data_IF_072121462916
#
_entry.id   IF_072121462916
#
_cell.length_a   1.000
_cell.length_b   1.000
_cell.length_c   1.000
_cell.angle_alpha   90.00
_cell.angle_beta   90.00
_cell.angle_gamma   90.00
#
_symmetry.space_group_name_H-M   'P 1'
#
loop_
_entity.id
_entity.type
_entity.pdbx_description
1 polymer ?
#
# COMPACT_ATOMS: atom_id res chain seq x y z
N UNK A 1 -13.00 -5.85 13.17
CA UNK A 1 -11.26 -6.47 12.75
C UNK A 1 -10.45 -5.25 12.21
N UNK A 2 -9.40 -5.43 12.92
CA UNK A 2 -8.18 -4.80 12.63
C UNK A 2 -7.32 -5.05 11.56
N UNK A 3 -7.56 -4.18 10.70
CA UNK A 3 -7.25 -4.42 9.13
C UNK A 3 -5.51 -4.12 8.72
N UNK A 4 -4.57 -4.19 8.65
CA UNK A 4 -3.53 -3.72 8.11
C UNK A 4 -3.11 -2.71 7.21
N UNK A 5 -3.73 -2.90 6.05
CA UNK A 5 -4.25 -2.04 4.82
C UNK A 5 -5.10 -1.83 4.66
N UNK A 6 -5.79 -0.44 5.06
CA UNK A 6 -6.79 0.27 4.44
C UNK A 6 -6.67 1.26 3.45
N UNK A 7 -7.58 1.59 2.59
CA UNK A 7 -7.68 2.93 1.56
C UNK A 7 -9.03 3.50 1.33
N UNK A 8 -8.89 4.36 1.29
CA UNK A 8 -10.47 5.13 1.32
C UNK A 8 -10.38 6.23 0.16
N UNK A 9 -11.10 6.31 -0.81
CA UNK A 9 -11.17 7.39 -2.11
C UNK A 9 -11.72 8.64 -1.53
N UNK A 10 -10.97 9.98 -0.90
CA UNK A 10 -11.52 11.27 -0.53
C UNK A 10 -12.16 11.85 -1.55
N UNK A 11 -11.43 12.10 -3.00
CA UNK A 11 -11.45 12.69 -3.95
C UNK A 11 -11.11 12.33 -5.20
N UNK A 12 -12.11 12.73 -6.34
CA UNK A 12 -11.38 12.36 -7.77
C UNK A 12 -11.32 13.21 -8.80
N UNK A 13 -10.25 13.98 -9.27
CA UNK A 13 -10.87 14.54 -10.55
C UNK A 13 -11.21 13.44 -11.74
N UNK A 14 -12.54 14.23 -11.98
CA UNK A 14 -13.10 13.97 -13.12
C UNK A 14 -11.99 14.30 -14.38
N UNK A 15 -11.49 14.63 -14.78
CA UNK A 15 -10.99 15.16 -15.93
C UNK A 15 -9.60 15.00 -16.14
N UNK A 16 -8.73 14.70 -15.05
CA UNK A 16 -6.98 14.27 -14.94
C UNK A 16 -7.00 12.24 -14.17
N UNK A 17 -8.37 11.82 -13.97
CA UNK A 17 -8.24 10.59 -13.96
C UNK A 17 -7.17 10.15 -12.53
N UNK A 18 -6.68 11.12 -11.80
CA UNK A 18 -5.41 11.19 -10.61
C UNK A 18 -7.27 11.60 -9.65
N UNK A 19 -6.62 10.42 -8.24
CA UNK A 19 -7.56 10.89 -7.17
C UNK A 19 -6.66 10.51 -5.53
N UNK A 20 -7.20 11.21 -4.38
CA UNK A 20 -7.21 11.34 -3.57
C UNK A 20 -7.08 10.20 -2.77
N UNK A 21 -6.27 9.16 -2.02
CA UNK A 21 -6.80 8.26 -1.25
C UNK A 21 -6.25 8.67 0.28
N UNK A 22 -6.99 8.22 1.39
CA UNK A 22 -6.19 8.02 2.45
C UNK A 22 -5.79 6.83 2.83
N UNK A 23 -4.33 6.64 2.72
CA UNK A 23 -3.99 5.75 2.86
C UNK A 23 -3.80 4.80 4.84
N UNK A 24 -3.86 3.80 4.71
CA UNK A 24 -3.86 3.42 6.25
C UNK A 24 -2.86 2.68 6.30
N UNK A 25 -1.80 2.46 7.16
CA UNK A 25 -0.76 0.93 7.15
C UNK A 25 -0.78 0.95 8.60
N UNK A 26 -1.13 -0.13 9.37
CA UNK A 26 -1.07 -0.29 10.95
C UNK A 26 -0.52 -1.94 10.98
N UNK A 27 0.53 -1.84 12.15
CA UNK A 27 1.07 -3.08 12.86
C UNK A 27 0.69 -3.03 14.10
N UNK A 28 1.26 -3.98 14.73
CA UNK A 28 1.21 -4.52 16.10
C UNK A 28 1.51 -3.18 17.00
N UNK A 29 1.85 -2.18 16.92
CA UNK A 29 2.74 -1.44 17.41
C UNK A 29 2.73 -0.04 17.32
N UNK A 30 2.37 0.56 15.52
CA UNK A 30 2.47 1.73 14.63
C UNK A 30 1.70 1.64 13.58
N UNK A 31 0.73 2.36 13.63
CA UNK A 31 -0.33 2.80 12.80
C UNK A 31 0.43 4.19 11.83
N UNK A 32 0.00 4.07 10.44
CA UNK A 32 0.50 5.64 9.66
C UNK A 32 -0.72 5.57 8.83
N UNK A 33 -0.86 7.08 8.97
CA UNK A 33 -2.41 7.49 8.19
C UNK A 33 -1.93 8.64 7.29
N UNK A 34 -1.81 8.58 5.56
CA UNK A 34 -1.33 9.49 4.97
C UNK A 34 -2.44 9.77 3.81
N UNK A 35 -2.41 10.93 2.85
CA UNK A 35 -3.21 11.47 1.97
C UNK A 35 -1.99 11.50 1.14
N UNK A 36 -2.60 10.53 -0.27
CA UNK A 36 -1.90 10.63 -1.14
C UNK A 36 -2.56 10.57 -2.26
N UNK A 37 -1.99 11.39 -3.76
CA UNK A 37 -2.18 10.91 -4.83
C UNK A 37 -2.06 9.62 -5.72
N UNK A 38 -2.99 9.45 -6.44
CA UNK A 38 -2.63 7.92 -6.77
C UNK A 38 -3.62 8.07 -7.96
N UNK A 39 -3.38 7.20 -8.80
CA UNK A 39 -3.65 6.74 -10.84
C UNK A 39 -3.85 5.33 -10.75
N UNK A 40 -4.92 4.55 -11.68
CA UNK A 40 -5.07 3.80 -11.65
C UNK A 40 -4.21 2.95 -11.93
N UNK A 41 -2.97 3.22 -12.79
CA UNK A 41 -1.97 2.25 -13.20
C UNK A 41 -1.25 2.43 -12.08
N UNK A 42 -0.60 2.97 -11.18
CA UNK A 42 0.14 2.61 -9.69
C UNK A 42 -0.63 1.30 -8.70
N UNK A 43 -1.68 1.63 -9.06
CA UNK A 43 -2.25 0.07 -8.06
C UNK A 43 -3.05 -0.90 -9.01
N UNK A 44 -2.77 -0.82 -10.59
CA UNK A 44 -2.46 -1.22 -11.21
C UNK A 44 -1.29 -2.15 -11.35
N UNK A 45 0.01 -1.73 -11.32
CA UNK A 45 1.42 -2.27 -10.61
C UNK A 45 1.31 -2.92 -9.41
N UNK A 46 0.47 -2.70 -8.09
CA UNK A 46 0.88 -3.10 -7.13
C UNK A 46 0.05 -4.61 -7.54
N UNK A 47 -1.35 -4.66 -7.96
CA UNK A 47 -1.67 -5.82 -8.38
C UNK A 47 -0.92 -6.97 -9.38
N UNK A 48 -0.70 -5.89 -10.26
CA UNK A 48 0.90 -7.44 -10.88
C UNK A 48 2.12 -7.69 -10.21
N UNK A 49 2.02 -6.54 -9.38
CA UNK A 49 3.12 -7.35 -8.14
C UNK A 49 2.79 -8.72 -7.44
N UNK A 50 1.99 -8.33 -6.84
CA UNK A 50 1.33 -9.57 -6.05
C UNK A 50 0.48 -10.47 -6.92
N UNK A 51 0.11 -10.79 -7.93
CA UNK A 51 0.27 -11.51 -8.88
C UNK A 51 1.31 -12.61 -9.45
N UNK A 52 2.91 -11.59 -9.23
CA UNK A 52 3.64 -12.33 -9.73
C UNK A 52 4.34 -12.56 -8.01
N UNK A 53 4.91 -12.25 -7.50
CA UNK A 53 4.72 -12.79 -6.06
C UNK A 53 4.67 -13.99 -5.54
N UNK A 54 2.70 -14.14 -6.04
CA UNK A 54 2.33 -15.31 -6.06
C UNK A 54 2.48 -16.51 -7.21
N UNK A 55 2.82 -15.66 -7.95
CA UNK A 55 3.14 -17.08 -9.55
C UNK A 55 4.61 -17.12 -9.28
N UNK A 56 5.95 -16.71 -8.43
CA UNK A 56 6.64 -16.60 -8.44
C UNK A 56 6.88 -17.64 -7.19
N UNK A 57 6.27 -17.89 -6.29
CA UNK A 57 5.93 -18.80 -4.72
C UNK A 57 6.70 -17.70 -4.15
N UNK A 58 7.06 -16.68 -4.07
CA UNK A 58 7.62 -15.69 -3.47
C UNK A 58 9.31 -15.84 -3.06
N UNK A 59 10.12 -16.33 -4.36
CA UNK A 59 11.05 -16.68 -4.22
C UNK A 59 11.72 -15.68 -4.20
N UNK A 60 11.85 -14.09 -4.54
CA UNK A 60 12.31 -12.92 -4.65
C UNK A 60 11.90 -12.24 -3.80
N UNK A 61 11.62 -10.88 -2.79
CA UNK A 61 11.23 -9.48 -2.12
C UNK A 61 10.55 -8.88 -3.33
N UNK A 62 9.55 -8.75 -3.33
CA UNK A 62 9.00 -7.34 -4.28
C UNK A 62 8.94 -6.08 -3.64
N UNK A 63 9.21 -4.71 -3.78
CA UNK A 63 9.50 -3.61 -3.75
C UNK A 63 8.00 -2.83 -4.28
N UNK A 64 7.08 -2.50 -3.98
CA UNK A 64 6.39 -1.51 -4.66
C UNK A 64 6.12 -0.24 -3.64
N UNK A 65 6.94 0.91 -4.91
CA UNK A 65 6.53 2.17 -4.24
C UNK A 65 6.05 3.31 -4.55
N UNK A 66 5.09 3.91 -4.08
CA UNK A 66 4.38 5.05 -4.86
C UNK A 66 5.61 6.22 -4.42
N UNK A 67 6.00 6.99 -5.70
CA UNK A 67 6.35 8.21 -5.48
C UNK A 67 5.51 8.88 -6.76
N UNK A 68 4.84 10.09 -5.84
CA UNK A 68 4.63 11.35 -6.82
C UNK A 68 5.78 12.08 -7.40
N UNK A 69 5.12 11.86 -8.98
CA UNK A 69 6.41 12.27 -10.01
C UNK A 69 6.53 14.02 -9.61
N UNK A 70 5.58 14.42 -8.85
CA UNK A 70 5.37 15.57 -9.03
C UNK A 70 5.73 16.22 -7.37
N UNK A 71 5.54 15.25 -6.53
CA UNK A 71 6.19 15.50 -4.88
C UNK A 71 7.44 14.85 -4.70
N UNK A 72 8.44 15.49 -4.90
CA UNK A 72 9.72 14.81 -4.02
C UNK A 72 9.73 14.47 -2.61
N UNK A 73 8.73 14.70 -1.77
CA UNK A 73 8.28 14.87 -0.71
C UNK A 73 7.89 13.90 -0.25
N UNK A 74 6.76 13.18 -0.38
CA UNK A 74 6.12 12.35 -0.01
C UNK A 74 6.75 10.60 -0.65
N UNK A 75 7.44 9.83 -0.27
CA UNK A 75 8.06 8.65 -0.95
C UNK A 75 7.31 7.24 0.33
N UNK A 76 6.62 6.55 -0.45
CA UNK A 76 6.18 5.18 0.28
C UNK A 76 6.70 4.00 0.01
N UNK A 77 6.93 2.89 0.49
CA UNK A 77 8.14 1.63 -0.10
C UNK A 77 7.12 0.49 0.63
N UNK A 78 6.93 -0.58 -0.17
CA UNK A 78 6.22 -1.67 0.77
C UNK A 78 7.04 -2.89 0.28
N UNK A 79 7.84 -3.45 1.03
CA UNK A 79 8.74 -5.03 0.55
C UNK A 79 7.68 -5.80 1.21
N UNK A 80 7.64 -6.73 0.36
CA UNK A 80 6.89 -8.32 0.32
C UNK A 80 8.27 -9.06 -0.07
N UNK A 81 8.40 -10.03 1.24
CA UNK A 81 9.15 -10.83 1.44
C UNK A 81 8.35 -12.48 2.29
N UNK A 82 8.34 -13.32 1.36
CA UNK A 82 8.15 -14.45 2.41
C UNK A 82 9.30 -14.87 2.96
N UNK A 83 8.15 -15.37 4.33
CA UNK A 83 9.36 -15.82 5.45
C UNK A 83 9.11 -17.27 5.92
N UNK A 84 8.42 -17.98 5.24
CA UNK A 84 8.35 -19.17 5.50
C UNK A 84 7.46 -20.31 4.61
N UNK A 85 7.17 -21.30 4.36
CA UNK A 85 7.00 -22.13 3.44
C UNK A 85 5.20 -22.16 3.81
N UNK A 86 4.56 -21.83 4.91
CA UNK A 86 3.36 -22.04 5.25
C UNK A 86 2.40 -20.72 4.54
N UNK A 87 3.31 -19.86 3.70
CA UNK A 87 2.97 -18.72 3.08
C UNK A 87 2.47 -17.55 3.62
N UNK A 88 3.58 -17.37 4.68
CA UNK A 88 3.40 -15.85 5.54
C UNK A 88 4.54 -15.08 4.66
N UNK A 89 4.21 -13.90 4.74
CA UNK A 89 4.17 -13.12 4.00
C UNK A 89 4.68 -11.55 5.08
N UNK A 90 6.26 -10.96 5.21
CA UNK A 90 6.36 -9.77 5.50
C UNK A 90 6.13 -8.75 4.87
N UNK A 91 5.57 -7.42 5.27
CA UNK A 91 5.22 -6.51 4.74
C UNK A 91 6.08 -5.51 5.41
N UNK A 92 7.36 -4.81 4.78
CA UNK A 92 8.07 -4.11 5.16
C UNK A 92 7.99 -2.66 4.85
N UNK A 93 7.22 -1.89 5.57
CA UNK A 93 6.75 -0.52 5.62
C UNK A 93 8.00 0.79 5.78
N UNK A 94 7.87 1.68 4.75
CA UNK A 94 8.97 3.08 4.82
C UNK A 94 7.65 4.09 4.09
N UNK A 95 8.16 4.80 5.30
CA UNK A 95 7.40 6.29 4.98
C UNK A 95 8.33 7.50 5.58
N UNK A 96 8.78 7.91 3.82
CA UNK A 96 9.57 9.60 4.23
C UNK A 96 8.36 10.60 3.98
N UNK A 97 7.79 11.06 4.46
CA UNK A 97 7.28 12.74 4.54
C UNK A 97 7.98 13.57 4.71
N UNK A 98 8.32 14.90 4.12
CA UNK A 98 9.35 15.75 4.50
C UNK A 98 8.53 16.97 3.54
N UNK A 99 8.05 17.86 4.75
CA UNK A 99 7.34 19.28 4.39
C UNK A 99 8.61 19.92 4.23
N UNK A 100 8.38 20.94 2.95
CA UNK A 100 9.92 21.94 2.34
C UNK A 100 9.33 23.07 2.55
N UNK A 101 8.55 23.40 3.42
CA UNK A 101 8.13 24.51 4.11
C UNK A 101 7.82 24.45 5.68
N UNK A 102 8.12 23.65 6.37
CA UNK A 102 8.86 23.37 7.66
C UNK A 102 9.76 22.11 7.96
N UNK A 103 10.87 22.56 8.39
CA UNK A 103 11.69 21.85 8.81
C UNK A 103 11.61 20.95 9.78
N UNK A 104 10.84 21.16 11.13
CA UNK A 104 10.91 20.14 11.68
C UNK A 104 9.59 19.28 11.80
N UNK A 105 8.39 19.59 10.53
CA UNK A 105 7.05 18.42 9.86
C UNK A 105 8.08 17.56 8.96
N UNK A 106 8.95 16.75 9.87
CA UNK A 106 9.28 15.55 8.72
C UNK A 106 8.91 14.11 9.50
N UNK A 107 7.90 13.62 8.72
CA UNK A 107 7.41 12.16 9.57
C UNK A 107 7.96 10.98 8.95
N UNK A 108 9.18 10.18 9.43
CA UNK A 108 9.62 9.35 8.99
C UNK A 108 8.70 7.87 9.74
N UNK A 109 8.37 7.16 9.11
CA UNK A 109 8.10 5.69 9.83
C UNK A 109 8.54 4.27 8.89
N UNK A 110 8.92 3.70 9.69
CA UNK A 110 9.77 2.21 9.59
C UNK A 110 9.32 1.22 10.33
N UNK A 111 8.18 -0.01 9.84
CA UNK A 111 7.44 -0.79 10.58
C UNK A 111 7.32 -1.86 10.21
N UNK A 112 6.74 -2.87 10.41
CA UNK A 112 6.64 -4.28 9.89
C UNK A 112 5.00 -5.01 9.83
N UNK A 113 4.64 -5.76 9.06
CA UNK A 113 3.34 -6.37 9.77
C UNK A 113 3.41 -7.27 9.18
N UNK A 114 2.30 -9.11 9.30
CA UNK A 114 2.80 -9.89 8.60
C UNK A 114 1.32 -10.14 8.16
N UNK A 115 1.64 -10.99 7.24
CA UNK A 115 0.27 -10.92 6.41
C UNK A 115 0.24 -12.78 5.70
N UNK A 116 -0.78 -13.31 5.44
CA UNK A 116 -0.44 -14.27 4.28
C UNK A 116 -0.83 -14.25 2.38
N UNK A 117 -0.37 -14.91 1.88
CA UNK A 117 -0.27 -15.09 0.46
C UNK A 117 -1.69 -14.89 -0.02
N UNK A 118 -2.68 -15.81 0.43
CA UNK A 118 -4.03 -15.75 0.03
C UNK A 118 -4.53 -14.42 1.03
N UNK A 119 -4.17 -13.49 1.64
CA UNK A 119 -4.77 -12.24 2.23
C UNK A 119 -4.17 -11.20 0.97
N UNK A 120 -3.38 -11.47 0.51
CA UNK A 120 -2.27 -10.68 -0.40
C UNK A 120 -3.42 -10.65 -2.03
N UNK A 121 -3.69 -12.09 -2.29
CA UNK A 121 -5.20 -12.38 -3.60
C UNK A 121 -6.32 -11.75 -2.93
N UNK A 122 -6.81 -11.31 -1.80
CA UNK A 122 -7.80 -10.67 -1.47
C UNK A 122 -8.16 -8.95 -1.63
N UNK A 123 -6.52 -8.74 -0.87
CA UNK A 123 -6.36 -7.18 -1.49
C UNK A 123 -5.98 -6.89 -3.18
N UNK A 124 -5.41 -8.04 -3.55
CA UNK A 124 -5.74 -8.01 -5.32
C UNK A 124 -7.17 -7.40 -5.75
N UNK A 125 -7.80 -8.57 -5.36
CA UNK A 125 -9.41 -8.38 -5.72
C UNK A 125 -9.91 -7.28 -5.13
N UNK A 126 -9.76 -6.74 -4.15
CA UNK A 126 -10.29 -5.75 -3.26
C UNK A 126 -9.75 -4.36 -4.15
N UNK A 127 -8.30 -4.85 -4.57
CA UNK A 127 -7.85 -3.32 -5.60
C UNK A 127 -8.45 -3.33 -7.02
N UNK A 128 -9.00 -4.16 -7.59
CA UNK A 128 -9.35 -4.16 -8.75
C UNK A 128 -10.65 -3.36 -9.15
N UNK A 129 -11.58 -4.12 -7.80
CA UNK A 129 -13.16 -3.57 -7.50
C UNK A 129 -13.12 -2.13 -6.96
N UNK A 130 -11.65 -1.54 -6.52
CA UNK A 130 -11.45 -0.11 -6.56
C UNK A 130 -11.16 0.88 -7.58
N UNK A 131 -10.70 0.32 -8.21
CA UNK A 131 -9.79 0.70 -9.97
C UNK A 131 -11.60 1.22 -10.58
N UNK A 132 -12.51 -0.03 -10.60
CA UNK A 132 -13.20 -0.25 -11.39
C UNK A 132 -14.87 0.25 -10.85
N UNK A 133 -13.76 1.21 -9.71
CA UNK A 133 -15.09 2.45 -9.12
C UNK A 133 -16.60 1.25 -8.19
N UNK A 134 -16.88 0.43 -8.23
CA UNK A 134 -17.19 -0.66 -7.49
C UNK A 134 -17.11 -0.38 -6.34
N UNK A 135 -16.41 0.14 -5.32
CA UNK A 135 -16.23 0.72 -3.92
C UNK A 135 -15.01 1.40 -4.23
N UNK A 136 -15.32 2.29 -3.12
CA UNK A 136 -14.43 3.54 -2.47
C UNK A 136 -13.59 3.27 -1.13
N UNK A 137 -13.68 2.16 -1.27
CA UNK A 137 -13.36 1.82 0.26
C UNK A 137 -12.39 0.07 -0.04
N UNK A 138 -11.24 0.06 0.30
CA UNK A 138 -10.27 -1.25 0.75
C UNK A 138 -10.02 -1.88 2.19
N UNK A 139 -10.50 -2.55 2.50
CA UNK A 139 -9.98 -2.85 3.62
C UNK A 139 -9.26 -4.37 3.87
N UNK A 140 -7.95 -4.86 3.66
CA UNK A 140 -7.69 -5.89 3.68
C UNK A 140 -5.81 -5.87 4.49
N UNK A 141 -5.60 -6.99 4.48
CA UNK A 141 -4.47 -7.52 5.07
C UNK A 141 -4.68 -7.76 6.89
N UNK A 142 -5.17 -8.81 7.11
CA UNK A 142 -5.38 -9.24 8.60
C UNK A 142 -4.09 -9.42 9.73
N UNK A 143 -3.75 -9.22 10.80
CA UNK A 143 -2.90 -9.67 11.57
C UNK A 143 -2.58 -11.41 11.73
N UNK A 144 -2.08 -12.10 11.67
CA UNK A 144 -1.33 -13.47 11.21
C UNK A 144 -1.75 -13.97 13.00
#
# INVERSE_FOLDING_TARGET
>A
MVYQFEMERIWIDETELFYQVKLQLRSSVCSSNQNVYMQDEILQELIDFIAGLNNAWGKEPLIWRLFDSDADDQKISLTFTLIDRTGTIQVDVWIDDKWDHDPFDHFHAAFKFRTTMGQLDDLSTQLKRFIRRETDHVASLRPE
#
